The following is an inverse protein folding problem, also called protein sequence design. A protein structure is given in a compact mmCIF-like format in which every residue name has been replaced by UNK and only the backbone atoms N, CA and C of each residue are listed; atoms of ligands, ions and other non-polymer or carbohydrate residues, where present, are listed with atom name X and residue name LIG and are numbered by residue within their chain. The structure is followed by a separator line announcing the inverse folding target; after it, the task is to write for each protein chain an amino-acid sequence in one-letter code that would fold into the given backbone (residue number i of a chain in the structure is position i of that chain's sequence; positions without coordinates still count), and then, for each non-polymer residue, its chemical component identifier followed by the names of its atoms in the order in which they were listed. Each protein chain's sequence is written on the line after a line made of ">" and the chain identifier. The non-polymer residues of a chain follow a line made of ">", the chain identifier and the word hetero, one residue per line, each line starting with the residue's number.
data_IF_657558417377
#
_entry.id   IF_657558417377
#
_cell.length_a   1.000
_cell.length_b   1.000
_cell.length_c   1.000
_cell.angle_alpha   90.00
_cell.angle_beta   90.00
_cell.angle_gamma   90.00
#
_symmetry.space_group_name_H-M   'P 1'
#
loop_
_entity.id
_entity.type
_entity.pdbx_description
1 polymer ?
#
# COMPACT_ATOMS: atom_id res chain seq x y z
N UNK A 1 16.16 -5.24 10.67
CA UNK A 1 16.29 -6.29 10.43
C UNK A 1 17.48 -6.77 11.45
N UNK A 2 18.10 -8.12 12.49
CA UNK A 2 19.02 -7.53 12.67
C UNK A 2 20.14 -8.75 12.26
N UNK A 3 21.85 -8.50 12.49
CA UNK A 3 22.64 -8.62 11.65
C UNK A 3 22.61 -10.28 11.57
N UNK A 4 22.33 -10.76 10.49
CA UNK A 4 22.61 -12.15 9.35
C UNK A 4 21.32 -13.11 9.60
N UNK A 5 19.91 -12.11 10.00
CA UNK A 5 18.90 -12.50 10.15
C UNK A 5 18.37 -12.67 8.56
N UNK A 6 18.12 -13.47 8.10
CA UNK A 6 17.04 -14.29 6.90
C UNK A 6 15.82 -12.99 6.50
N UNK A 7 15.37 -12.76 5.21
CA UNK A 7 14.03 -11.90 5.49
C UNK A 7 12.84 -12.76 5.68
N UNK A 8 13.23 -14.15 5.58
CA UNK A 8 11.70 -14.78 6.30
C UNK A 8 11.62 -15.04 8.13
N UNK A 9 12.58 -14.77 8.51
CA UNK A 9 12.50 -14.57 9.60
C UNK A 9 12.44 -13.43 10.31
N UNK A 10 12.65 -13.14 9.66
CA UNK A 10 12.84 -11.28 9.93
C UNK A 10 11.02 -11.64 9.49
N UNK A 11 10.45 -11.49 8.97
CA UNK A 11 9.01 -11.66 8.30
C UNK A 11 8.24 -12.68 9.61
N UNK A 12 8.88 -13.81 9.91
CA UNK A 12 7.93 -14.24 10.97
C UNK A 12 7.92 -13.42 12.08
N UNK A 13 8.67 -12.97 12.92
CA UNK A 13 8.43 -12.22 13.98
C UNK A 13 8.17 -11.06 14.26
N UNK A 14 8.10 -10.36 12.11
CA UNK A 14 6.93 -8.86 12.47
C UNK A 14 5.94 -9.68 12.64
N UNK A 15 5.22 -10.55 11.80
CA UNK A 15 4.18 -11.04 11.49
C UNK A 15 3.78 -11.53 13.39
N UNK A 16 4.50 -12.42 13.89
CA UNK A 16 4.43 -12.58 15.40
C UNK A 16 4.21 -11.09 16.04
N UNK A 17 4.85 -10.25 16.36
CA UNK A 17 4.61 -8.92 16.75
C UNK A 17 3.10 -8.66 16.65
N UNK A 18 3.03 -8.18 14.73
CA UNK A 18 1.88 -7.94 14.49
C UNK A 18 0.49 -8.08 15.24
N UNK A 19 0.53 -9.72 15.03
CA UNK A 19 -0.67 -10.26 15.78
C UNK A 19 -0.83 -10.36 17.09
N UNK A 20 0.32 -10.17 17.82
CA UNK A 20 0.30 -9.72 19.30
C UNK A 20 -0.15 -8.67 19.15
N UNK A 21 0.15 -7.28 18.81
CA UNK A 21 -0.33 -5.69 18.98
C UNK A 21 -1.66 -5.68 19.01
N UNK A 22 -1.88 -6.39 17.82
CA UNK A 22 -3.58 -6.02 17.08
C UNK A 22 -4.26 -6.69 18.00
N UNK A 23 -3.85 -7.79 18.32
CA UNK A 23 -4.51 -8.90 18.80
C UNK A 23 -5.59 -9.94 17.93
N UNK A 24 -4.87 -10.03 16.63
CA UNK A 24 -5.34 -11.15 15.04
C UNK A 24 -4.84 -12.34 15.64
N UNK A 25 -6.08 -13.02 15.53
CA UNK A 25 -5.98 -14.19 15.86
C UNK A 25 -6.23 -15.24 14.47
N UNK A 26 -5.30 -16.85 14.51
CA UNK A 26 -5.78 -17.24 13.28
C UNK A 26 -7.02 -17.56 12.45
N UNK A 27 -7.93 -17.73 13.38
CA UNK A 27 -9.40 -18.08 13.31
C UNK A 27 -10.69 -16.88 14.09
N UNK A 28 -11.92 -16.96 13.06
CA UNK A 28 -12.52 -16.07 14.09
C UNK A 28 -12.76 -14.54 13.53
N UNK A 29 -13.66 -13.64 14.47
CA UNK A 29 -13.56 -12.37 13.89
C UNK A 29 -12.06 -11.56 14.20
N UNK A 30 -11.37 -12.00 14.80
CA UNK A 30 -10.04 -10.49 14.59
C UNK A 30 -9.21 -11.74 14.28
N UNK A 31 -9.56 -12.64 12.93
CA UNK A 31 -8.65 -12.80 12.12
C UNK A 31 -8.52 -11.64 10.30
N UNK A 32 -7.80 -12.13 9.70
CA UNK A 32 -7.64 -11.51 8.65
C UNK A 32 -8.01 -11.90 6.99
N UNK A 33 -8.94 -11.66 6.54
CA UNK A 33 -9.50 -12.19 5.50
C UNK A 33 -9.18 -11.78 4.51
N UNK A 34 -8.32 -10.34 4.51
CA UNK A 34 -8.05 -9.80 2.99
C UNK A 34 -6.77 -9.42 3.46
N UNK A 35 -5.64 -9.07 2.67
CA UNK A 35 -4.24 -9.02 2.95
C UNK A 35 -4.35 -7.72 1.24
N UNK A 36 -4.00 -6.57 1.12
CA UNK A 36 -3.81 -5.26 0.22
C UNK A 36 -2.32 -5.37 0.74
N UNK A 37 -1.50 -6.05 -0.28
CA UNK A 37 -0.13 -5.49 -0.15
C UNK A 37 0.01 -4.48 -1.18
N UNK A 38 0.36 -3.03 -0.91
CA UNK A 38 0.31 -2.00 -1.87
C UNK A 38 2.41 -1.57 -1.54
N UNK A 39 2.90 -2.58 -0.97
CA UNK A 39 4.47 -1.44 -0.90
C UNK A 39 5.12 -2.48 -1.74
N UNK A 40 4.87 -4.31 -2.30
CA UNK A 40 5.92 -4.68 -2.87
C UNK A 40 7.21 -5.14 -1.75
N UNK A 41 7.82 -4.80 -1.02
CA UNK A 41 8.18 -5.09 -0.26
C UNK A 41 8.72 -6.33 0.09
N UNK A 42 9.21 -7.94 -0.27
CA UNK A 42 9.30 -9.18 0.15
C UNK A 42 9.02 -9.27 1.90
N UNK A 43 9.56 -8.46 2.39
CA UNK A 43 9.20 -8.64 3.73
C UNK A 43 7.83 -8.46 4.18
N UNK A 44 7.32 -7.50 3.28
CA UNK A 44 5.45 -7.04 3.74
C UNK A 44 4.86 -7.71 2.99
N UNK A 45 5.20 -8.64 1.90
CA UNK A 45 4.42 -10.01 1.24
C UNK A 45 4.52 -10.92 1.99
N UNK A 46 5.84 -11.60 2.67
CA UNK A 46 6.04 -12.52 3.45
C UNK A 46 5.15 -12.44 4.77
N UNK A 47 5.08 -11.37 5.06
CA UNK A 47 4.76 -11.06 6.43
C UNK A 47 2.77 -11.18 6.27
N UNK A 48 2.31 -10.33 5.25
CA UNK A 48 0.81 -10.88 5.06
C UNK A 48 0.25 -12.07 4.94
N UNK A 49 1.07 -13.03 3.89
CA UNK A 49 0.84 -14.68 4.05
C UNK A 49 1.02 -15.31 5.36
N UNK A 50 1.70 -14.93 6.35
CA UNK A 50 2.06 -15.27 7.27
C UNK A 50 0.43 -15.00 8.41
N UNK A 51 0.42 -13.38 8.50
CA UNK A 51 -0.91 -13.01 9.38
C UNK A 51 -2.17 -13.54 8.85
N UNK A 52 -2.17 -13.86 7.18
CA UNK A 52 -3.61 -14.26 6.54
C UNK A 52 -4.05 -15.62 7.71
N UNK A 53 -5.57 -15.01 7.55
CA UNK A 53 -6.48 -16.47 8.58
C UNK A 53 -6.04 -17.57 6.94
N UNK A 54 -6.68 -19.04 7.60
CA UNK A 54 -6.72 -19.80 6.97
C UNK A 54 -7.85 -19.63 5.86
N UNK A 55 -8.26 -19.75 4.40
CA UNK A 55 -8.87 -19.16 3.39
C UNK A 55 -8.66 -18.01 3.18
N UNK A 56 -7.84 -17.19 3.73
CA UNK A 56 -7.85 -15.58 3.25
C UNK A 56 -7.32 -15.92 1.76
N UNK A 57 -7.31 -14.07 1.51
CA UNK A 57 -7.17 -13.84 0.20
C UNK A 57 -5.77 -12.96 0.32
N UNK A 58 -4.71 -12.79 -0.45
CA UNK A 58 -4.06 -11.84 -0.43
C UNK A 58 -3.97 -10.99 -1.82
N UNK A 59 -4.21 -10.05 -1.98
CA UNK A 59 -3.91 -9.11 -3.22
C UNK A 59 -2.43 -8.22 -3.45
N UNK A 60 -1.87 -8.33 -4.50
CA UNK A 60 -1.01 -7.95 -4.81
C UNK A 60 -0.57 -6.76 -5.59
N UNK A 61 -0.73 -5.54 -5.44
CA UNK A 61 -0.71 -4.40 -5.68
C UNK A 61 0.87 -3.76 -6.33
N UNK A 62 1.52 -3.71 -4.81
CA UNK A 62 2.82 -3.18 -4.60
C UNK A 62 3.63 -3.63 -5.47
N UNK A 63 4.71 -2.99 -6.75
CA UNK A 63 5.55 -2.98 -7.09
C UNK A 63 6.94 -3.09 -6.64
N UNK A 64 7.53 -4.20 -6.39
CA UNK A 64 8.69 -4.12 -6.16
C UNK A 64 9.33 -4.81 -6.47
N UNK A 65 10.29 -5.67 -6.20
CA UNK A 65 11.21 -6.76 -6.81
C UNK A 65 10.53 -7.69 -7.58
N UNK A 66 11.10 -7.79 -9.08
CA UNK A 66 10.54 -8.57 -10.11
C UNK A 66 10.33 -10.08 -9.73
N UNK A 67 11.04 -10.59 -8.65
CA UNK A 67 10.93 -11.78 -8.05
C UNK A 67 10.72 -12.07 -6.38
N UNK A 68 10.58 -12.79 -5.71
CA UNK A 68 10.69 -12.54 -4.46
C UNK A 68 10.49 -13.94 -3.45
N UNK A 69 10.86 -14.84 -2.89
CA UNK A 69 11.29 -15.81 -2.00
C UNK A 69 9.45 -15.46 -1.18
N UNK A 70 9.03 -17.22 -1.62
CA UNK A 70 7.63 -16.56 -0.62
C UNK A 70 7.76 -18.10 -0.15
N UNK A 71 7.03 -18.19 1.03
CA UNK A 71 6.44 -19.39 2.51
C UNK A 71 5.46 -19.97 1.58
N UNK A 72 5.65 -20.54 0.30
CA UNK A 72 4.87 -21.40 0.14
C UNK A 72 4.31 -22.80 1.12
N UNK A 73 5.02 -23.31 1.77
CA UNK A 73 4.25 -24.27 2.67
C UNK A 73 2.83 -23.50 3.19
N UNK A 74 3.53 -22.21 3.62
CA UNK A 74 2.36 -22.07 4.48
C UNK A 74 1.19 -21.27 3.35
N UNK A 75 1.25 -20.66 2.68
CA UNK A 75 0.07 -20.24 1.40
C UNK A 75 -0.68 -21.78 1.46
N UNK A 76 0.29 -23.11 1.12
CA UNK A 76 -0.78 -24.21 0.67
C UNK A 76 -1.50 -24.60 2.20
N UNK A 77 -0.76 -25.13 3.42
CA UNK A 77 -1.58 -25.11 4.54
C UNK A 77 -2.50 -24.11 4.72
N UNK A 78 -2.32 -23.35 4.53
CA UNK A 78 -3.83 -22.16 5.05
C UNK A 78 -4.62 -21.92 3.34
N UNK A 79 -4.58 -22.49 2.46
CA UNK A 79 -5.38 -22.84 1.29
C UNK A 79 -5.54 -20.81 0.47
N UNK A 80 -4.64 -19.83 0.93
CA UNK A 80 -4.78 -19.40 0.62
C UNK A 80 -4.99 -18.67 -1.01
N UNK A 81 -5.98 -17.34 -1.32
CA UNK A 81 -6.31 -16.92 -2.45
C UNK A 81 -5.29 -15.81 -2.90
N UNK A 82 -4.60 -16.33 -3.60
CA UNK A 82 -3.63 -15.08 -4.50
C UNK A 82 -4.11 -14.48 -5.51
N UNK A 83 -3.96 -13.30 -5.85
CA UNK A 83 -4.56 -12.58 -6.81
C UNK A 83 -3.59 -11.01 -6.66
N UNK A 84 -3.37 -11.60 -8.62
CA UNK A 84 -3.08 -9.80 -8.68
C UNK A 84 -4.19 -8.96 -9.03
N UNK A 85 -3.49 -7.52 -8.80
CA UNK A 85 -4.38 -6.45 -9.24
C UNK A 85 -3.26 -5.52 -10.10
N UNK A 86 -3.72 -5.06 -11.11
CA UNK A 86 -2.86 -4.36 -11.71
C UNK A 86 -3.99 -2.98 -12.37
N UNK A 87 -3.69 -1.80 -12.21
CA UNK A 87 -4.25 -0.47 -12.78
C UNK A 87 -6.21 -0.51 -12.27
N UNK A 88 -6.73 -1.21 -13.17
CA UNK A 88 -8.40 -1.02 -13.02
C UNK A 88 -8.90 -1.78 -14.20
N UNK A 89 -10.05 -2.09 -14.24
CA UNK A 89 -10.54 -2.71 -15.15
C UNK A 89 -12.16 -1.95 -15.40
N UNK A 90 -12.68 -2.78 -16.41
CA UNK A 90 -14.20 -1.86 -17.00
C UNK A 90 -15.25 -2.04 -15.70
N UNK A 91 -15.62 -0.64 -15.50
CA UNK A 91 -16.62 0.07 -14.68
C UNK A 91 -16.00 0.71 -13.32
N UNK A 92 -14.26 0.37 -13.25
CA UNK A 92 -14.14 1.20 -12.10
C UNK A 92 -14.26 2.60 -11.72
N UNK A 93 -13.69 2.93 -12.90
CA UNK A 93 -13.88 4.82 -13.18
C UNK A 93 -15.47 5.08 -12.97
N UNK A 94 -16.15 4.73 -13.42
CA UNK A 94 -17.64 4.90 -13.30
C UNK A 94 -17.98 4.74 -11.61
N UNK A 95 -17.81 3.80 -10.76
CA UNK A 95 -18.11 3.34 -9.49
C UNK A 95 -16.71 4.44 -9.11
N UNK A 96 -15.57 4.56 -9.26
CA UNK A 96 -14.77 5.48 -7.93
C UNK A 96 -15.52 6.66 -8.03
N UNK A 97 -15.77 7.61 -9.57
CA UNK A 97 -16.46 8.76 -9.90
C UNK A 97 -17.45 8.70 -8.80
N UNK A 98 -18.71 7.62 -9.28
CA UNK A 98 -19.64 7.72 -8.61
C UNK A 98 -19.46 7.83 -7.23
N UNK A 99 -18.54 7.18 -6.22
CA UNK A 99 -18.50 7.15 -4.73
C UNK A 99 -17.47 8.78 -4.34
N UNK A 100 -16.78 9.14 -4.90
CA UNK A 100 -16.37 10.91 -4.51
C UNK A 100 -17.52 11.55 -4.79
N UNK A 101 -18.60 11.44 -6.12
CA UNK A 101 -19.79 12.24 -6.37
C UNK A 101 -20.75 12.05 -5.45
N UNK A 102 -21.04 11.24 -4.58
CA UNK A 102 -21.92 10.99 -3.23
C UNK A 102 -21.43 11.67 -2.41
N UNK A 103 -19.69 11.63 -2.02
CA UNK A 103 -19.67 12.20 -1.00
C UNK A 103 -19.06 10.73 -0.03
N UNK A 104 -19.17 9.98 -0.56
CA UNK A 104 -18.72 8.76 0.04
C UNK A 104 -17.40 8.47 0.39
N UNK A 105 -16.44 9.33 -0.50
CA UNK A 105 -14.79 9.37 -0.06
C UNK A 105 -14.38 10.74 -0.57
N UNK A 106 -13.73 11.09 0.50
CA UNK A 106 -13.41 12.72 0.03
C UNK A 106 -11.94 11.80 -0.08
N UNK A 107 -11.66 12.95 -1.19
CA UNK A 107 -9.92 12.68 -1.83
C UNK A 107 -9.11 13.62 -1.56
N UNK A 108 -9.63 15.09 -0.82
CA UNK A 108 -8.81 16.50 -0.83
C UNK A 108 -8.19 16.17 0.60
N UNK A 109 -7.98 15.37 1.06
CA UNK A 109 -6.52 15.09 2.25
C UNK A 109 -5.75 14.29 1.40
N UNK A 110 -5.80 13.67 0.54
CA UNK A 110 -4.66 12.79 -0.25
C UNK A 110 -4.03 14.29 -0.49
N UNK A 111 -4.20 15.10 -1.34
CA UNK A 111 -3.32 16.21 -2.27
C UNK A 111 -2.60 17.06 -0.73
N UNK A 112 -1.48 16.56 -0.46
CA UNK A 112 -0.45 17.42 0.22
C UNK A 112 0.67 18.46 0.29
N UNK A 113 0.26 18.54 -1.49
CA UNK A 113 1.65 19.07 -1.90
C UNK A 113 0.80 19.68 -3.20
N UNK A 114 0.71 21.53 -2.75
CA UNK A 114 0.53 21.93 -4.40
C UNK A 114 1.72 22.48 -4.97
N UNK A 115 1.62 22.71 -6.12
CA UNK A 115 3.11 23.50 -7.00
C UNK A 115 2.68 24.20 -8.11
N UNK A 116 3.09 25.57 -8.31
CA UNK A 116 3.00 25.98 -9.66
C UNK A 116 3.73 25.41 -10.58
N UNK A 117 3.33 25.48 -12.08
CA UNK A 117 4.03 25.03 -13.21
C UNK A 117 5.66 24.96 -13.30
N UNK A 118 5.86 26.72 -12.68
CA UNK A 118 7.24 26.91 -12.75
C UNK A 118 8.30 25.94 -11.76
N UNK A 119 7.31 25.56 -10.67
CA UNK A 119 8.20 24.69 -9.69
C UNK A 119 8.02 23.07 -9.98
N UNK A 120 7.88 22.74 -11.40
CA UNK A 120 7.41 21.19 -11.26
C UNK A 120 8.48 20.19 -11.18
N UNK A 121 9.82 20.79 -11.29
CA UNK A 121 10.97 20.21 -10.86
C UNK A 121 11.20 20.32 -9.58
N UNK A 122 10.95 20.80 -8.54
CA UNK A 122 10.87 20.45 -7.13
C UNK A 122 9.72 19.65 -6.40
N UNK A 123 8.08 19.80 -7.12
CA UNK A 123 7.07 18.80 -7.21
C UNK A 123 7.70 17.37 -7.40
N UNK A 124 8.34 17.28 -8.57
CA UNK A 124 8.98 15.75 -8.90
C UNK A 124 10.02 15.53 -7.70
N UNK A 125 10.89 16.19 -7.41
CA UNK A 125 12.49 15.75 -6.08
C UNK A 125 11.54 15.50 -5.03
N UNK A 126 10.53 16.11 -4.79
CA UNK A 126 9.76 15.99 -3.31
C UNK A 126 8.88 14.78 -3.32
N UNK A 127 8.42 14.28 -4.34
CA UNK A 127 7.44 13.24 -4.83
C UNK A 127 8.61 12.29 -4.97
N UNK A 128 9.98 12.19 -5.12
CA UNK A 128 10.87 11.27 -5.47
C UNK A 128 11.35 11.27 -3.73
N UNK A 129 11.88 11.90 -3.35
CA UNK A 129 12.44 11.97 -1.86
C UNK A 129 11.14 11.78 -0.68
N UNK A 130 9.73 11.25 -1.62
CA UNK A 130 8.84 11.18 -0.45
C UNK A 130 8.46 12.21 0.52
N UNK A 131 9.64 13.61 0.80
CA UNK A 131 9.41 14.91 1.84
C UNK A 131 9.63 16.15 1.02
N UNK A 132 9.44 16.83 1.13
CA UNK A 132 9.25 18.15 0.86
C UNK A 132 10.75 18.81 1.41
N UNK A 133 11.27 19.90 1.33
CA UNK A 133 12.21 20.56 1.88
C UNK A 133 11.88 21.07 3.29
N UNK A 134 10.89 21.73 3.94
CA UNK A 134 10.68 21.19 4.89
C UNK A 134 10.06 20.27 5.55
N UNK A 135 10.71 19.12 5.38
CA UNK A 135 10.46 17.63 5.94
C UNK A 135 9.27 16.85 5.71
N UNK A 136 8.18 17.53 5.33
CA UNK A 136 6.37 17.21 5.52
C UNK A 136 6.72 15.32 4.84
N UNK A 137 6.16 14.88 5.39
CA UNK A 137 5.71 13.50 4.08
C UNK A 137 4.53 13.90 2.88
N UNK A 138 4.99 13.30 1.66
CA UNK A 138 4.12 13.71 0.57
C UNK A 138 3.36 12.22 0.63
N UNK A 139 2.31 12.32 0.09
CA UNK A 139 1.28 11.32 -0.53
C UNK A 139 1.11 11.62 -1.90
N UNK A 140 0.56 12.78 -2.59
CA UNK A 140 0.39 13.42 -3.36
C UNK A 140 0.74 15.21 -3.51
N UNK A 141 1.44 14.93 -4.65
CA UNK A 141 1.84 16.34 -5.19
C UNK A 141 0.72 16.68 -6.45
N UNK A 142 0.56 17.84 -6.80
CA UNK A 142 -0.77 18.19 -7.89
C UNK A 142 0.23 19.65 -8.22
N UNK A 143 0.78 19.75 -9.65
CA UNK A 143 1.39 20.33 -10.39
C UNK A 143 -0.27 21.23 -11.05
N UNK A 144 -0.49 22.71 -10.92
CA UNK A 144 -0.79 23.28 -11.64
C UNK A 144 -0.75 23.66 -12.69
N UNK A 145 -1.72 23.50 -13.78
CA UNK A 145 -1.46 24.11 -15.37
C UNK A 145 -0.68 25.79 -14.87
N UNK A 146 0.08 25.70 -16.16
CA UNK A 146 0.55 27.50 -16.59
C UNK A 146 -0.40 28.51 -16.55
N UNK A 147 -0.29 29.62 -15.64
CA UNK A 147 -0.97 30.85 -15.23
C UNK A 147 -2.03 30.06 -14.34
N UNK A 148 -2.37 29.52 -13.70
CA UNK A 148 -3.34 29.16 -12.75
C UNK A 148 -3.04 29.04 -11.68
N UNK A 149 -3.65 29.70 -11.08
CA UNK A 149 -3.48 30.42 -9.32
C UNK A 149 -3.53 29.07 -8.68
N UNK A 150 -2.33 28.93 -7.29
CA UNK A 150 -2.01 27.90 -6.11
C UNK A 150 -3.67 27.79 -5.74
N UNK A 151 -4.46 29.34 -5.49
CA UNK A 151 -5.64 29.21 -5.12
C UNK A 151 -6.55 28.58 -5.87
N UNK A 152 -6.63 28.17 -7.05
CA UNK A 152 -7.72 28.16 -7.47
C UNK A 152 -8.22 26.09 -7.59
N UNK A 153 -7.79 25.78 -6.45
CA UNK A 153 -7.62 24.27 -6.94
C UNK A 153 -7.81 23.32 -5.68
#
# INVERSE_FOLDING_TARGET
>A
MEKDETRIRYSERNAKKLMTDLGIEERGPKSIDLIVDASGAEVSIQTGVLVAKIGGTFVQLGMGSPEVTLPITTMLTKELNWKGSFRYGPGDYPLAIALVAQGKIDLKPLITHRYSFEQAVEAFQTTRTGKSSDGKGVIKAVISGPGVSLSDN
#
